data_IF_533211891705
#
_entry.id   IF_533211891705
#
_cell.length_a   1.000
_cell.length_b   1.000
_cell.length_c   1.000
_cell.angle_alpha   90.00
_cell.angle_beta   90.00
_cell.angle_gamma   90.00
#
_symmetry.space_group_name_H-M   'P 1'
#
loop_
_entity.id
_entity.type
_entity.pdbx_description
1 polymer ?
#
# COMPACT_ATOMS: atom_id res chain seq x y z
N UNK A 1 35.81 10.70 8.30
CA UNK A 1 33.81 11.09 8.08
C UNK A 1 34.05 12.40 8.84
N UNK A 2 34.55 13.43 8.64
CA UNK A 2 34.93 14.63 9.31
C UNK A 2 34.95 15.62 8.61
N UNK A 3 34.00 16.14 8.08
CA UNK A 3 33.97 17.51 6.77
C UNK A 3 32.57 18.10 6.91
N UNK A 4 31.72 18.12 7.74
CA UNK A 4 30.86 18.38 7.74
C UNK A 4 29.85 19.25 8.90
N UNK A 5 30.84 19.53 9.55
CA UNK A 5 30.30 20.10 11.40
C UNK A 5 31.03 21.80 11.70
N UNK A 6 32.29 21.91 10.62
CA UNK A 6 32.63 23.29 10.66
C UNK A 6 31.89 24.27 9.91
N UNK A 7 30.98 23.82 9.05
CA UNK A 7 30.10 25.32 8.56
C UNK A 7 28.98 25.86 8.90
N UNK A 8 28.42 25.57 10.37
CA UNK A 8 27.10 26.08 11.15
C UNK A 8 28.00 27.18 12.15
N UNK A 9 29.09 27.16 12.50
CA UNK A 9 29.53 28.25 13.58
C UNK A 9 29.93 29.54 13.10
N UNK A 10 29.95 30.07 12.12
CA UNK A 10 30.28 31.69 11.81
C UNK A 10 29.14 32.59 11.78
N UNK A 11 27.61 31.83 11.52
CA UNK A 11 26.44 33.52 11.33
C UNK A 11 25.79 33.75 12.60
N UNK A 12 26.52 33.81 13.94
CA UNK A 12 25.60 34.64 14.66
C UNK A 12 26.95 35.25 15.67
N UNK A 13 27.92 36.23 15.21
CA UNK A 13 28.63 37.25 15.79
C UNK A 13 27.94 38.36 15.82
N UNK A 14 26.33 38.95 17.14
CA UNK A 14 25.89 40.31 16.73
C UNK A 14 26.86 41.35 17.69
N UNK A 15 27.45 42.74 17.00
CA UNK A 15 28.23 43.47 17.75
C UNK A 15 27.47 44.81 18.75
N UNK A 16 27.24 44.46 19.65
CA UNK A 16 26.64 45.77 20.30
C UNK A 16 26.79 45.56 21.94
N UNK A 17 27.67 46.55 22.84
CA UNK A 17 27.51 47.76 23.45
C UNK A 17 28.64 48.97 23.29
N UNK A 18 29.02 49.55 23.33
CA UNK A 18 29.81 50.77 23.22
C UNK A 18 29.34 51.37 24.65
N UNK A 19 30.59 51.40 25.30
CA UNK A 19 30.74 52.60 26.83
C UNK A 19 29.90 53.07 27.31
N UNK A 20 30.25 53.40 28.84
CA UNK A 20 30.18 54.62 29.18
C UNK A 20 30.73 54.45 30.68
N UNK A 21 31.82 55.47 31.16
CA UNK A 21 32.81 55.97 32.34
C UNK A 21 33.00 55.22 33.61
N UNK A 22 33.92 55.72 34.17
CA UNK A 22 35.02 55.51 34.86
C UNK A 22 34.90 55.94 36.17
N UNK A 23 34.15 56.16 37.05
CA UNK A 23 34.35 56.53 38.46
C UNK A 23 33.46 55.46 39.28
N UNK A 24 33.36 54.29 39.12
CA UNK A 24 32.52 53.50 40.21
C UNK A 24 33.32 52.48 41.07
N UNK A 25 34.52 52.42 40.74
CA UNK A 25 35.25 51.58 41.28
C UNK A 25 35.65 51.33 42.74
N UNK A 26 36.15 52.57 43.20
CA UNK A 26 36.70 52.46 45.01
C UNK A 26 35.20 51.87 45.63
N UNK A 27 34.34 52.15 45.08
CA UNK A 27 32.89 51.57 46.45
C UNK A 27 32.46 50.29 46.23
N UNK A 28 33.20 49.75 45.42
CA UNK A 28 33.46 48.29 44.93
C UNK A 28 34.02 47.48 45.64
N UNK A 29 35.01 47.55 46.19
CA UNK A 29 35.72 46.68 46.63
C UNK A 29 35.58 46.57 48.56
N UNK A 30 34.95 47.38 49.26
CA UNK A 30 34.30 47.15 50.29
C UNK A 30 32.91 46.31 50.34
N UNK A 31 32.02 46.83 49.25
CA UNK A 31 30.71 45.62 48.91
C UNK A 31 31.57 44.13 48.71
N UNK A 32 32.51 44.05 47.90
CA UNK A 32 33.23 42.53 47.49
C UNK A 32 33.54 41.78 48.83
N UNK A 33 33.83 42.12 50.04
CA UNK A 33 34.47 41.24 51.31
C UNK A 33 33.37 40.97 51.95
N UNK A 34 31.69 41.72 52.01
CA UNK A 34 30.59 42.09 52.57
C UNK A 34 29.47 40.36 51.95
N UNK A 35 29.90 40.62 50.61
CA UNK A 35 28.76 39.79 49.86
C UNK A 35 29.91 37.98 49.72
N UNK A 36 30.86 38.03 50.15
CA UNK A 36 31.29 36.71 50.31
C UNK A 36 31.03 35.90 51.55
N UNK A 37 30.55 36.68 52.37
CA UNK A 37 30.04 36.33 53.94
C UNK A 37 28.31 35.92 53.67
N UNK A 38 27.65 35.97 52.79
CA UNK A 38 26.07 35.68 52.24
C UNK A 38 26.58 34.09 51.65
N UNK A 39 26.85 34.30 50.43
CA UNK A 39 27.08 33.03 49.85
C UNK A 39 26.88 31.96 50.43
N UNK A 40 26.90 31.63 51.86
CA UNK A 40 26.80 30.35 52.42
C UNK A 40 25.69 29.90 52.83
N UNK A 41 24.05 30.55 52.30
CA UNK A 41 22.83 30.29 52.70
C UNK A 41 21.51 30.47 51.42
N UNK A 42 22.10 30.15 50.25
CA UNK A 42 21.12 29.37 49.36
C UNK A 42 21.40 27.73 48.72
N UNK A 43 21.40 26.91 48.85
CA UNK A 43 21.07 25.43 47.70
C UNK A 43 20.13 25.98 47.06
N UNK A 44 20.84 26.50 45.70
CA UNK A 44 20.19 26.40 44.78
C UNK A 44 20.70 25.90 43.63
N UNK A 45 19.77 24.96 43.53
CA UNK A 45 19.90 23.53 42.09
C UNK A 45 20.44 24.06 41.52
N UNK A 46 21.60 24.00 40.64
CA UNK A 46 22.44 24.49 39.51
C UNK A 46 22.11 22.89 38.55
N UNK A 47 20.80 23.08 37.63
CA UNK A 47 20.32 22.21 36.84
C UNK A 47 21.69 22.53 35.47
N UNK A 48 22.41 21.64 35.40
CA UNK A 48 23.00 21.73 34.33
C UNK A 48 22.74 21.40 32.71
N UNK A 49 22.89 22.57 31.92
CA UNK A 49 22.34 22.70 30.37
C UNK A 49 22.54 21.31 30.03
N UNK A 50 23.63 20.80 30.37
CA UNK A 50 24.00 19.20 29.57
C UNK A 50 22.82 18.15 30.00
N UNK A 51 22.50 18.12 30.72
CA UNK A 51 21.39 16.93 31.23
C UNK A 51 20.09 17.38 30.46
N UNK A 52 19.81 18.44 30.05
CA UNK A 52 18.42 19.06 29.46
C UNK A 52 18.93 18.61 27.87
N UNK A 53 19.53 18.94 27.14
CA UNK A 53 20.10 18.78 25.76
C UNK A 53 19.90 16.78 25.55
N UNK A 54 20.57 16.18 26.58
CA UNK A 54 20.61 14.89 26.48
C UNK A 54 19.22 14.43 26.34
N UNK A 55 18.57 14.77 27.51
CA UNK A 55 17.03 14.54 27.53
C UNK A 55 16.16 14.54 26.85
N UNK A 56 16.62 15.74 25.60
CA UNK A 56 15.78 16.29 24.62
C UNK A 56 15.89 15.31 23.42
N UNK A 57 17.27 15.02 23.27
CA UNK A 57 17.74 14.28 21.97
C UNK A 57 17.41 12.98 22.32
N UNK A 58 17.39 12.69 24.21
CA UNK A 58 16.73 10.97 23.97
C UNK A 58 15.42 10.85 23.35
N UNK A 59 14.54 11.76 23.76
CA UNK A 59 13.19 11.84 23.54
C UNK A 59 12.97 11.77 22.13
N UNK A 60 13.71 12.61 21.41
CA UNK A 60 13.56 12.93 19.82
C UNK A 60 13.95 11.36 19.07
N UNK A 61 15.29 10.30 19.35
CA UNK A 61 15.60 9.56 19.05
C UNK A 61 14.42 8.55 19.44
N UNK A 62 13.84 8.67 20.66
CA UNK A 62 12.57 7.36 20.76
C UNK A 62 11.38 7.93 20.28
N UNK A 63 10.74 9.36 20.19
CA UNK A 63 10.02 9.42 18.80
C UNK A 63 10.20 9.07 17.29
N UNK A 64 11.77 9.32 17.06
CA UNK A 64 11.79 8.68 15.70
C UNK A 64 11.58 6.94 15.91
N UNK A 65 12.40 6.45 16.49
CA UNK A 65 12.01 4.96 16.75
C UNK A 65 10.62 4.01 17.02
N UNK A 66 9.74 5.15 17.80
CA UNK A 66 8.17 5.01 17.92
C UNK A 66 7.45 5.22 16.65
N UNK A 67 7.62 6.33 15.46
CA UNK A 67 7.11 6.51 14.55
C UNK A 67 7.46 5.38 13.29
N UNK A 68 8.95 4.81 13.31
CA UNK A 68 9.63 4.27 12.79
C UNK A 68 8.61 2.80 12.91
N UNK A 69 8.72 2.37 13.80
CA UNK A 69 8.37 0.80 14.24
C UNK A 69 6.87 1.19 13.83
N UNK A 70 5.96 2.35 13.99
CA UNK A 70 4.38 2.37 13.61
C UNK A 70 4.34 2.01 12.28
N UNK A 71 5.46 2.95 11.10
CA UNK A 71 5.43 2.66 9.87
C UNK A 71 5.39 1.37 9.78
N UNK A 72 6.60 0.37 10.50
CA UNK A 72 6.41 -0.54 9.96
C UNK A 72 5.65 -1.64 10.40
N UNK A 73 4.54 -1.15 11.18
CA UNK A 73 3.35 -2.26 11.58
C UNK A 73 2.63 -1.77 10.61
N UNK A 74 1.91 -0.48 10.12
CA UNK A 74 1.45 -0.15 9.21
C UNK A 74 1.80 -0.61 7.88
N UNK A 75 2.90 -0.81 7.60
CA UNK A 75 3.42 -1.49 6.19
C UNK A 75 3.31 -2.88 6.05
N UNK A 76 3.56 -3.87 7.72
CA UNK A 76 3.34 -4.74 7.65
C UNK A 76 1.57 -5.30 7.45
N UNK A 77 1.24 -4.56 7.85
CA UNK A 77 -0.61 -4.45 7.85
C UNK A 77 -1.18 -4.69 6.69
N UNK A 78 -0.51 -3.66 5.81
CA UNK A 78 -0.59 -3.29 4.56
C UNK A 78 -0.29 -4.48 3.56
N UNK A 79 0.64 -4.97 3.56
CA UNK A 79 1.69 -5.82 2.78
C UNK A 79 0.55 -7.56 3.49
N UNK A 80 -0.02 -7.71 4.39
CA UNK A 80 -0.55 -8.85 4.44
C UNK A 80 -2.39 -8.98 4.23
N UNK A 81 -2.78 -7.07 3.78
CA UNK A 81 -4.40 -7.31 3.84
C UNK A 81 -4.45 -6.35 2.30
N UNK A 82 -3.74 -5.46 2.21
CA UNK A 82 -3.53 -4.33 0.89
C UNK A 82 -3.60 -4.85 -0.34
N UNK A 83 -3.69 -6.73 -0.55
CA UNK A 83 -4.05 -7.15 -1.88
C UNK A 83 -5.05 -7.95 -1.98
N UNK A 84 -6.18 -8.20 -0.76
CA UNK A 84 -7.09 -9.35 -0.96
C UNK A 84 -8.61 -8.62 -1.54
N UNK A 85 -8.40 -8.08 -2.57
CA UNK A 85 -9.29 -8.17 -3.89
C UNK A 85 -9.51 -8.88 -4.78
N UNK A 86 -10.24 -9.85 -4.24
CA UNK A 86 -10.26 -10.64 -6.00
C UNK A 86 -10.41 -9.95 -6.84
N UNK A 87 -9.89 -10.49 -8.13
CA UNK A 87 -9.94 -9.72 -9.60
C UNK A 87 -11.68 -10.26 -9.60
N UNK A 88 -12.17 -9.90 -10.99
CA UNK A 88 -13.73 -10.20 -11.69
C UNK A 88 -13.50 -11.27 -11.92
N UNK A 89 -14.58 -12.62 -11.67
CA UNK A 89 -14.77 -13.80 -11.49
C UNK A 89 -15.88 -14.16 -12.58
N UNK A 90 -15.76 -15.39 -13.18
CA UNK A 90 -17.02 -16.10 -13.55
C UNK A 90 -17.07 -16.86 -12.71
N UNK A 91 -18.39 -17.61 -12.18
CA UNK A 91 -18.54 -18.87 -12.03
C UNK A 91 -18.56 -20.11 -12.59
N UNK A 92 -17.90 -21.25 -12.38
CA UNK A 92 -17.84 -22.09 -12.89
C UNK A 92 -18.31 -23.30 -12.13
N UNK A 93 -18.34 -23.53 -11.19
CA UNK A 93 -19.02 -23.81 -9.63
C UNK A 93 -20.88 -23.80 -10.08
N UNK A 94 -21.24 -24.38 -11.45
CA UNK A 94 -22.77 -23.83 -11.38
C UNK A 94 -23.54 -24.56 -10.68
N UNK A 95 -23.33 -25.81 -9.50
CA UNK A 95 -23.93 -26.90 -8.79
C UNK A 95 -23.84 -26.19 -7.64
N UNK A 96 -24.89 -26.34 -6.52
CA UNK A 96 -24.80 -26.43 -5.08
C UNK A 96 -24.02 -26.79 -4.41
N UNK A 97 -23.02 -26.39 -3.55
CA UNK A 97 -21.62 -26.79 -2.88
C UNK A 97 -20.56 -27.43 -4.04
N UNK A 98 -20.64 -26.86 -4.88
CA UNK A 98 -19.15 -27.66 -5.81
C UNK A 98 -17.95 -27.14 -4.73
N UNK A 99 -17.37 -28.50 -5.09
CA UNK A 99 -15.94 -28.78 -3.84
C UNK A 99 -14.92 -28.58 -4.94
N UNK A 100 -13.83 -28.39 -3.54
CA UNK A 100 -12.43 -27.89 -4.76
C UNK A 100 -12.18 -28.55 -5.83
N UNK A 101 -12.58 -30.51 -5.22
CA UNK A 101 -11.99 -31.39 -6.58
C UNK A 101 -13.01 -31.26 -7.60
N UNK A 102 -14.15 -31.22 -7.44
CA UNK A 102 -15.33 -30.63 -8.65
C UNK A 102 -14.55 -29.84 -9.76
N UNK A 103 -14.41 -28.69 -8.83
CA UNK A 103 -13.89 -27.27 -10.07
C UNK A 103 -12.69 -27.24 -10.52
N UNK A 104 -11.61 -28.53 -9.51
CA UNK A 104 -10.67 -28.68 -10.30
C UNK A 104 -10.45 -29.75 -11.48
N UNK A 105 -11.63 -30.73 -11.43
CA UNK A 105 -11.61 -31.88 -12.36
C UNK A 105 -12.70 -31.42 -13.60
N UNK A 106 -13.10 -30.20 -13.79
CA UNK A 106 -13.85 -29.35 -14.48
C UNK A 106 -13.14 -28.37 -14.76
N UNK A 107 -11.44 -28.52 -14.82
CA UNK A 107 -10.16 -27.51 -15.07
C UNK A 107 -10.18 -26.38 -14.53
N UNK A 108 -11.27 -25.77 -13.59
CA UNK A 108 -11.13 -24.51 -13.42
C UNK A 108 -10.57 -23.89 -11.75
N UNK A 109 -10.60 -22.91 -11.37
CA UNK A 109 -9.17 -22.10 -10.73
C UNK A 109 -10.20 -22.42 -9.00
N UNK A 110 -9.40 -22.60 -8.23
CA UNK A 110 -10.03 -22.20 -6.92
C UNK A 110 -9.35 -21.69 -6.36
N UNK A 111 -9.83 -20.58 -5.22
CA UNK A 111 -9.57 -19.77 -3.87
C UNK A 111 -10.84 -19.23 -3.24
N UNK A 112 -10.38 -20.09 -1.99
CA UNK A 112 -11.14 -20.17 -0.59
C UNK A 112 -10.68 -18.69 -0.26
N UNK A 113 -9.84 -18.39 -0.19
CA UNK A 113 -9.41 -16.54 0.62
C UNK A 113 -10.84 -15.64 0.87
N UNK A 114 -11.79 -16.11 0.27
CA UNK A 114 -13.31 -15.00 0.32
C UNK A 114 -14.25 -15.88 0.95
N UNK A 115 -14.06 -17.58 0.72
CA UNK A 115 -15.40 -17.97 1.34
C UNK A 115 -16.28 -17.52 3.12
N UNK A 116 -15.36 -16.90 3.74
CA UNK A 116 -15.77 -16.15 4.95
C UNK A 116 -15.51 -14.71 5.14
N UNK A 117 -15.12 -13.78 3.87
CA UNK A 117 -15.62 -12.53 4.28
C UNK A 117 -16.21 -11.90 2.74
N UNK A 118 -16.36 -12.23 2.11
CA UNK A 118 -17.26 -11.76 0.41
C UNK A 118 -17.80 -13.55 -0.30
N UNK A 119 -19.06 -13.91 0.73
CA UNK A 119 -19.47 -15.34 0.44
C UNK A 119 -20.27 -15.08 -1.32
N UNK A 120 -20.24 -14.14 -1.90
CA UNK A 120 -20.77 -13.57 -3.01
C UNK A 120 -20.04 -13.81 -4.49
N UNK A 121 -18.44 -14.36 -3.94
CA UNK A 121 -17.62 -14.56 -4.35
C UNK A 121 -16.75 -16.00 -5.22
N UNK A 122 -17.12 -16.16 -6.38
CA UNK A 122 -17.10 -17.93 -5.87
C UNK A 122 -15.61 -18.27 -6.26
N UNK A 123 -15.86 -19.16 -5.60
CA UNK A 123 -14.55 -19.90 -5.01
C UNK A 123 -13.98 -20.94 -6.24
N UNK A 124 -14.93 -21.44 -6.93
CA UNK A 124 -14.60 -21.99 -7.86
C UNK A 124 -15.23 -21.13 -9.44
N UNK A 125 -14.10 -20.82 -10.01
CA UNK A 125 -14.14 -19.83 -11.31
C UNK A 125 -13.31 -20.11 -12.84
N UNK A 126 -13.89 -19.63 -13.62
CA UNK A 126 -13.29 -20.14 -14.90
C UNK A 126 -11.83 -19.45 -15.06
N UNK A 127 -10.80 -20.02 -15.63
CA UNK A 127 -9.84 -19.41 -15.78
C UNK A 127 -9.68 -18.69 -16.89
N UNK A 128 -8.74 -17.98 -16.75
CA UNK A 128 -8.67 -16.25 -17.67
C UNK A 128 -8.06 -16.98 -19.26
N UNK A 129 -8.74 -16.22 -20.19
CA UNK A 129 -8.72 -16.52 -21.39
C UNK A 129 -9.64 -17.72 -21.74
N UNK A 130 -10.47 -18.47 -21.19
CA UNK A 130 -11.34 -19.61 -21.67
C UNK A 130 -12.25 -19.15 -22.96
N UNK A 131 -12.73 -19.97 -23.73
CA UNK A 131 -13.46 -19.57 -24.44
C UNK A 131 -13.14 -19.71 -25.72
N UNK A 132 -13.46 -18.62 -26.94
CA UNK A 132 -13.31 -19.05 -28.14
C UNK A 132 -12.60 -17.90 -28.79
N UNK A 133 -11.67 -18.23 -30.28
CA UNK A 133 -11.16 -17.00 -30.68
C UNK A 133 -11.53 -17.23 -32.04
N UNK A 134 -11.85 -15.89 -32.45
CA UNK A 134 -11.80 -15.42 -34.03
C UNK A 134 -10.35 -15.98 -34.61
N UNK A 135 -10.39 -16.67 -35.51
CA UNK A 135 -9.63 -17.34 -36.69
C UNK A 135 -9.58 -16.80 -38.02
N UNK A 136 -11.17 -17.28 -38.74
CA UNK A 136 -11.31 -16.74 -39.54
C UNK A 136 -12.39 -15.66 -40.23
N UNK A 137 -12.30 -14.55 -40.81
CA UNK A 137 -13.17 -13.69 -41.04
C UNK A 137 -13.57 -13.45 -42.53
N UNK A 138 -15.33 -13.28 -42.63
CA UNK A 138 -15.80 -13.49 -44.22
C UNK A 138 -16.56 -12.39 -43.99
N UNK A 139 -17.37 -11.84 -45.26
CA UNK A 139 -17.70 -10.76 -45.17
C UNK A 139 -18.91 -10.44 -44.22
N UNK A 140 -19.66 -11.71 -43.98
CA UNK A 140 -21.02 -11.40 -43.16
C UNK A 140 -20.79 -12.75 -42.17
N UNK A 141 -19.31 -13.58 -41.71
CA UNK A 141 -19.69 -14.16 -40.77
C UNK A 141 -18.17 -14.41 -40.07
N UNK A 142 -17.87 -14.59 -39.12
CA UNK A 142 -16.52 -15.13 -38.56
C UNK A 142 -16.60 -16.41 -37.58
N UNK A 143 -15.77 -17.33 -38.18
CA UNK A 143 -15.17 -18.36 -37.04
C UNK A 143 -14.71 -18.45 -35.82
N UNK A 144 -15.19 -19.21 -35.51
CA UNK A 144 -15.01 -18.57 -34.05
C UNK A 144 -14.33 -20.50 -33.62
N UNK A 145 -12.99 -20.20 -32.88
CA UNK A 145 -12.38 -21.81 -32.63
C UNK A 145 -12.30 -21.99 -31.16
N UNK A 146 -12.61 -22.90 -30.37
CA UNK A 146 -12.24 -23.41 -28.99
C UNK A 146 -10.92 -23.17 -28.48
N UNK A 147 -10.59 -22.50 -27.66
CA UNK A 147 -9.21 -22.65 -27.03
C UNK A 147 -8.91 -23.73 -26.83
N UNK A 148 -7.58 -24.48 -26.73
CA UNK A 148 -6.98 -25.90 -26.09
C UNK A 148 -7.58 -25.79 -24.58
N UNK A 149 -6.80 -24.64 -24.05
CA UNK A 149 -7.20 -24.72 -22.35
C UNK A 149 -8.52 -24.14 -21.45
N UNK A 150 -9.30 -24.70 -22.90
CA UNK A 150 -10.44 -23.64 -22.27
C UNK A 150 -11.51 -25.11 -21.40
N UNK A 151 -12.21 -24.74 -20.75
CA UNK A 151 -12.84 -25.48 -19.58
C UNK A 151 -13.74 -25.99 -20.35
N UNK A 152 -14.17 -27.31 -20.38
CA UNK A 152 -15.36 -28.72 -21.04
C UNK A 152 -16.69 -27.41 -21.10
N UNK A 153 -17.59 -27.77 -21.93
CA UNK A 153 -19.12 -27.86 -21.46
C UNK A 153 -19.38 -28.69 -20.52
N UNK A 154 -20.20 -28.14 -19.53
CA UNK A 154 -20.42 -28.90 -18.59
C UNK A 154 -21.77 -30.09 -18.75
N UNK A 155 -22.67 -29.12 -19.75
CA UNK A 155 -24.14 -29.49 -19.93
C UNK A 155 -24.16 -30.38 -21.32
N UNK A 156 -22.78 -31.61 -21.79
CA UNK A 156 -23.10 -31.63 -22.75
C UNK A 156 -21.59 -31.69 -23.65
N UNK A 157 -21.39 -31.66 -24.84
CA UNK A 157 -20.34 -31.99 -25.63
C UNK A 157 -20.26 -30.70 -26.15
N UNK A 158 -18.63 -30.02 -26.33
CA UNK A 158 -17.99 -28.96 -26.88
C UNK A 158 -18.33 -28.91 -28.28
N UNK A 159 -18.46 -27.91 -29.15
CA UNK A 159 -18.40 -27.32 -29.97
C UNK A 159 -16.84 -26.90 -30.54
N UNK A 160 -16.17 -27.36 -31.25
CA UNK A 160 -14.65 -27.26 -31.62
C UNK A 160 -15.09 -25.49 -31.90
N UNK A 161 -15.74 -25.67 -33.28
CA UNK A 161 -15.87 -24.35 -34.47
C UNK A 161 -17.32 -24.05 -33.56
N UNK A 162 -17.73 -22.27 -34.00
CA UNK A 162 -18.58 -21.58 -34.03
C UNK A 162 -18.57 -20.67 -34.68
N UNK A 163 -19.59 -20.41 -35.43
CA UNK A 163 -19.92 -19.05 -36.13
C UNK A 163 -20.37 -17.94 -35.95
N UNK A 164 -19.98 -16.64 -35.77
CA UNK A 164 -20.70 -15.86 -35.32
C UNK A 164 -21.07 -14.86 -36.77
N UNK A 165 -22.23 -13.95 -36.54
CA UNK A 165 -22.67 -13.33 -37.38
C UNK A 165 -23.83 -12.21 -36.49
N UNK A 166 -23.04 -10.86 -37.06
CA UNK A 166 -24.08 -9.44 -36.56
C UNK A 166 -24.30 -8.89 -37.81
N UNK A 167 -25.62 -8.60 -37.34
CA UNK A 167 -26.12 -7.77 -38.73
C UNK A 167 -27.10 -6.78 -37.71
N UNK A 168 -27.18 -5.33 -38.57
CA UNK A 168 -28.03 -4.29 -38.24
C UNK A 168 -29.65 -4.67 -38.70
N UNK A 169 -30.36 -4.06 -37.88
CA UNK A 169 -32.00 -3.95 -37.81
C UNK A 169 -32.46 -2.98 -37.35
N UNK A 170 -32.43 -1.60 -38.42
CA UNK A 170 -32.56 -0.59 -37.97
C UNK A 170 -31.59 0.02 -36.65
N UNK A 171 -31.86 0.17 -35.83
CA UNK A 171 -31.08 1.15 -34.61
C UNK A 171 -30.51 -0.03 -34.00
N UNK A 172 -31.10 -1.40 -33.97
CA UNK A 172 -30.69 -2.80 -33.31
C UNK A 172 -29.26 -3.44 -33.75
N UNK A 173 -28.70 -4.24 -33.29
CA UNK A 173 -27.65 -5.01 -33.86
C UNK A 173 -27.76 -5.98 -33.15
N UNK A 174 -28.36 -7.58 -34.21
CA UNK A 174 -28.67 -8.42 -33.83
C UNK A 174 -27.61 -9.91 -34.25
N UNK A 175 -27.56 -10.38 -33.05
CA UNK A 175 -25.86 -10.74 -32.97
C UNK A 175 -26.67 -12.84 -32.81
N UNK A 176 -25.69 -13.66 -33.67
CA UNK A 176 -26.14 -14.58 -33.36
C UNK A 176 -24.72 -15.98 -33.53
N UNK A 177 -24.36 -16.76 -32.20
CA UNK A 177 -22.94 -17.47 -32.40
C UNK A 177 -24.21 -19.48 -32.11
N UNK A 178 -23.28 -20.32 -33.55
CA UNK A 178 -24.26 -21.01 -33.53
C UNK A 178 -23.39 -21.98 -34.09
N UNK A 179 -23.33 -23.40 -34.10
CA UNK A 179 -22.13 -24.45 -34.23
C UNK A 179 -22.77 -24.75 -35.67
N UNK A 180 -21.87 -24.95 -36.72
CA UNK A 180 -21.88 -25.37 -38.25
C UNK A 180 -22.57 -26.77 -37.47
N UNK A 181 -23.35 -26.95 -38.78
CA UNK A 181 -24.11 -28.37 -39.19
C UNK A 181 -25.02 -28.87 -38.09
N UNK A 182 -25.37 -28.02 -37.02
CA UNK A 182 -26.21 -29.01 -35.97
C UNK A 182 -27.35 -27.68 -36.05
N UNK A 183 -28.85 -28.40 -36.50
CA UNK A 183 -30.19 -27.73 -36.32
C UNK A 183 -30.64 -27.59 -34.82
N UNK A 184 -31.06 -26.17 -35.06
CA UNK A 184 -31.04 -26.02 -33.35
C UNK A 184 -32.80 -24.87 -33.43
#
# INVERSE_FOLDING_TARGET
MGMLYDLIYTAYANPFVRLYDMDVLDELESNKTKMTTIEKKNRNIVIKPSLIFASILSILVLALVLTILFLYLKAFWFIQHGGNTPGPRLDCGLEPNSTKEICLNRGCLWDDRYEKTQPDIPNCYFPPNTGYIATKFYENSTILMKKQNSVKNPYGEDFNTLIFKANRIGAGLHISIYPPNVER
#
